data_IF_359996958285
#
_entry.id   IF_359996958285
#
_cell.length_a   1.000
_cell.length_b   1.000
_cell.length_c   1.000
_cell.angle_alpha   90.00
_cell.angle_beta   90.00
_cell.angle_gamma   90.00
#
_symmetry.space_group_name_H-M   'P 1'
#
loop_
_entity.id
_entity.type
_entity.pdbx_description
1 polymer ?
#
# COMPACT_ATOMS: atom_id res chain seq x y z
N UNK A 1 -15.96 -3.76 -2.48
CA UNK A 1 -14.79 -5.22 -2.72
C UNK A 1 -13.50 -4.36 -1.51
N UNK A 2 -13.18 -5.60 -0.78
CA UNK A 2 -12.44 -5.95 0.07
C UNK A 2 -10.90 -6.31 -0.44
N UNK A 3 -10.16 -5.74 -0.12
CA UNK A 3 -8.52 -5.75 -0.78
C UNK A 3 -7.86 -6.09 1.01
N UNK A 4 -6.69 -7.15 1.01
CA UNK A 4 -6.45 -8.01 2.27
C UNK A 4 -5.42 -7.71 1.86
N UNK A 5 -4.30 -6.51 2.50
CA UNK A 5 -2.80 -6.85 2.35
C UNK A 5 -2.45 -7.77 3.78
N UNK A 6 -1.44 -8.55 3.67
CA UNK A 6 -0.92 -9.23 4.44
C UNK A 6 0.76 -9.14 4.10
N UNK A 7 1.09 -8.05 5.41
CA UNK A 7 2.62 -7.66 5.65
C UNK A 7 3.63 -9.06 6.08
N UNK A 8 4.49 -9.15 5.43
CA UNK A 8 5.98 -9.82 5.88
C UNK A 8 6.42 -9.11 6.85
N UNK A 9 7.56 -10.18 7.91
CA UNK A 9 8.10 -8.75 9.11
C UNK A 9 8.98 -7.93 7.90
N UNK A 10 9.55 -6.91 8.43
CA UNK A 10 10.32 -6.06 7.97
C UNK A 10 11.77 -6.20 7.96
N UNK A 11 12.87 -5.87 7.13
CA UNK A 11 13.55 -6.09 7.03
C UNK A 11 14.55 -4.55 7.08
N UNK A 12 15.66 -4.59 7.54
CA UNK A 12 16.19 -3.16 7.28
C UNK A 12 15.50 -2.10 6.78
N UNK A 13 15.09 -2.17 5.59
CA UNK A 13 14.90 -0.96 4.50
C UNK A 13 13.40 -0.99 4.49
N UNK A 14 12.93 -2.36 3.74
CA UNK A 14 11.34 -2.34 3.72
C UNK A 14 10.32 -2.52 4.51
N UNK A 15 9.26 -3.30 3.71
CA UNK A 15 8.21 -4.49 3.99
C UNK A 15 7.61 -4.72 3.27
N UNK A 16 7.75 -6.78 2.95
CA UNK A 16 6.64 -7.15 1.08
C UNK A 16 5.79 -7.46 2.00
N UNK A 17 4.91 -7.73 1.23
CA UNK A 17 3.49 -7.94 1.73
C UNK A 17 3.12 -8.38 0.05
N UNK A 18 1.75 -9.50 0.57
CA UNK A 18 0.92 -9.92 -0.15
C UNK A 18 -0.41 -9.41 -0.27
N UNK A 19 -0.95 -8.77 -1.59
CA UNK A 19 -2.24 -8.45 -1.42
C UNK A 19 -3.31 -9.14 -2.80
N UNK A 20 -4.24 -9.30 -1.40
CA UNK A 20 -5.64 -10.15 -1.86
C UNK A 20 -6.68 -9.33 -2.23
N UNK A 21 -7.67 -10.32 -2.88
CA UNK A 21 -9.18 -10.00 -2.89
C UNK A 21 -9.72 -10.10 -2.03
N UNK A 22 -11.10 -10.36 -1.84
CA UNK A 22 -12.02 -10.62 -0.55
C UNK A 22 -12.26 -11.83 -0.83
N UNK A 23 -11.72 -12.76 -1.87
CA UNK A 23 -12.19 -13.84 -2.04
C UNK A 23 -10.96 -14.82 -1.58
N UNK A 24 -9.85 -14.50 -1.35
CA UNK A 24 -8.55 -14.77 -1.19
C UNK A 24 -7.34 -14.96 -2.32
N UNK A 25 -7.98 -14.67 -3.59
CA UNK A 25 -6.90 -14.97 -4.87
C UNK A 25 -6.00 -13.65 -4.57
N UNK A 26 -5.02 -14.32 -4.37
CA UNK A 26 -3.39 -13.54 -4.84
C UNK A 26 -3.30 -12.27 -6.04
N UNK A 27 -3.46 -11.52 -5.90
CA UNK A 27 -3.21 -10.26 -6.50
C UNK A 27 -1.73 -10.37 -7.03
N UNK A 28 -0.91 -9.52 -6.17
CA UNK A 28 0.01 -9.00 -6.42
C UNK A 28 0.97 -8.98 -5.00
N UNK A 29 2.59 -8.53 -5.18
CA UNK A 29 3.08 -8.13 -4.05
C UNK A 29 3.20 -6.94 -3.51
N UNK A 30 3.32 -6.34 -2.49
CA UNK A 30 3.74 -5.12 -2.39
C UNK A 30 4.83 -4.52 -1.73
N UNK A 31 5.27 -3.15 -1.48
CA UNK A 31 6.55 -2.89 -1.15
C UNK A 31 6.21 -1.56 -0.35
N UNK A 32 6.75 -1.49 0.90
CA UNK A 32 6.09 -0.47 1.85
C UNK A 32 7.72 -0.18 2.66
N UNK A 33 7.77 1.17 3.30
CA UNK A 33 8.31 1.75 4.11
C UNK A 33 8.82 0.44 5.75
N UNK A 34 9.53 0.56 6.70
CA UNK A 34 9.32 -0.39 7.50
C UNK A 34 8.42 -0.17 8.47
N UNK A 35 7.74 -2.05 8.75
CA UNK A 35 6.89 -1.30 9.83
C UNK A 35 7.94 -0.91 11.49
N UNK A 36 7.17 0.20 12.12
CA UNK A 36 7.82 0.97 13.29
C UNK A 36 6.67 0.93 14.11
N UNK A 37 5.26 0.64 13.73
CA UNK A 37 4.16 0.67 14.78
C UNK A 37 4.47 -0.02 15.83
N UNK A 38 4.08 0.29 17.24
CA UNK A 38 3.48 0.07 18.35
C UNK A 38 2.57 -0.34 18.76
N UNK A 39 1.75 -1.25 19.24
CA UNK A 39 0.47 -1.40 20.33
C UNK A 39 0.27 -0.44 20.96
N UNK A 40 -0.56 0.21 21.54
CA UNK A 40 -0.97 0.64 21.92
C UNK A 40 -0.58 2.08 22.33
N UNK A 41 0.95 2.11 21.21
CA UNK A 41 1.28 3.45 21.29
C UNK A 41 0.55 4.55 19.96
N UNK A 42 0.73 5.77 20.52
CA UNK A 42 0.07 6.36 18.99
C UNK A 42 1.57 6.83 17.72
N UNK A 43 0.91 7.43 16.91
CA UNK A 43 1.40 7.45 15.25
C UNK A 43 2.94 7.96 15.76
N UNK A 44 2.68 9.00 16.52
CA UNK A 44 3.49 10.04 16.99
C UNK A 44 4.79 9.45 17.58
N UNK A 45 4.77 8.01 18.40
CA UNK A 45 5.69 7.82 19.47
C UNK A 45 6.75 7.03 19.03
N UNK A 46 6.12 6.68 17.74
CA UNK A 46 6.85 5.48 16.55
C UNK A 46 7.48 5.75 15.00
N UNK A 47 6.53 6.86 14.15
CA UNK A 47 6.69 7.35 13.20
C UNK A 47 8.11 8.03 12.93
N UNK A 48 8.88 7.97 11.66
CA UNK A 48 9.97 8.52 11.31
C UNK A 48 9.47 9.06 10.29
N UNK A 49 9.69 10.15 9.76
CA UNK A 49 9.09 10.96 8.87
C UNK A 49 9.68 10.48 7.29
N UNK A 50 9.25 10.15 6.33
CA UNK A 50 9.26 9.25 4.96
C UNK A 50 9.82 7.82 5.09
N UNK A 51 10.07 7.43 6.33
CA UNK A 51 10.49 5.91 6.45
C UNK A 51 9.50 5.11 7.25
N UNK A 52 8.41 5.13 7.16
CA UNK A 52 7.48 4.39 7.69
C UNK A 52 6.44 4.07 7.25
N UNK A 53 6.41 2.43 7.28
CA UNK A 53 4.87 2.01 6.74
C UNK A 53 3.94 2.37 7.56
N UNK A 54 2.64 2.74 6.93
CA UNK A 54 1.33 3.09 8.06
C UNK A 54 0.75 2.06 9.12
N UNK A 55 0.11 2.20 9.66
CA UNK A 55 -0.91 1.56 11.02
C UNK A 55 -1.41 0.67 10.34
N UNK A 56 -1.51 -0.51 10.57
CA UNK A 56 -2.44 -1.54 10.43
C UNK A 56 -3.99 -1.20 10.60
N UNK A 57 -4.91 -1.76 9.97
CA UNK A 57 -6.13 -1.42 10.11
C UNK A 57 -7.36 -1.67 8.46
N UNK A 58 -8.47 -0.79 8.29
CA UNK A 58 -9.02 -0.84 7.83
C UNK A 58 -9.51 0.59 7.22
N UNK A 59 -8.91 0.79 5.67
CA UNK A 59 -9.02 1.84 5.22
C UNK A 59 -9.77 1.91 3.38
N UNK A 60 -10.52 3.16 3.68
CA UNK A 60 -11.20 3.52 2.61
C UNK A 60 -10.51 3.94 1.36
N UNK A 61 -10.72 3.56 0.07
CA UNK A 61 -9.95 3.54 -1.46
C UNK A 61 -10.84 4.38 -2.15
N UNK A 62 -10.67 5.93 -2.35
CA UNK A 62 -11.23 6.66 -3.11
C UNK A 62 -9.80 6.81 -4.20
N UNK A 63 -10.37 7.32 -5.86
CA UNK A 63 -9.71 8.17 -6.56
C UNK A 63 -9.74 9.20 -6.83
N UNK A 64 -8.72 9.96 -6.11
CA UNK A 64 -8.46 11.20 -6.52
C UNK A 64 -7.15 12.00 -7.40
N UNK A 65 -6.87 12.86 -7.84
CA UNK A 65 -5.71 13.74 -8.27
C UNK A 65 -4.66 13.53 -7.76
N UNK A 66 -3.47 12.99 -8.05
CA UNK A 66 -1.98 13.69 -7.10
C UNK A 66 -1.87 14.77 -7.74
N UNK A 67 -1.71 15.40 -6.72
CA UNK A 67 -0.64 16.50 -7.41
C UNK A 67 0.49 16.45 -7.22
N UNK A 68 1.31 15.42 -6.80
CA UNK A 68 2.68 14.99 -6.67
C UNK A 68 2.93 14.21 -7.82
N UNK A 69 2.21 13.29 -8.30
CA UNK A 69 2.21 12.93 -9.44
C UNK A 69 1.49 12.82 -10.72
N UNK A 70 1.10 13.91 -10.74
CA UNK A 70 -0.23 14.43 -11.61
C UNK A 70 -0.76 13.11 -12.44
N UNK A 71 -1.44 12.79 -11.46
CA UNK A 71 -2.30 12.19 -12.18
C UNK A 71 -3.46 11.08 -11.24
N UNK A 72 -4.47 10.89 -11.46
CA UNK A 72 -5.80 9.88 -10.71
C UNK A 72 -4.84 9.16 -9.80
N UNK A 73 -4.84 8.40 -8.83
CA UNK A 73 -4.53 7.65 -7.72
C UNK A 73 -5.23 6.77 -7.11
N UNK A 74 -5.72 5.76 -6.68
CA UNK A 74 -5.87 5.95 -5.31
C UNK A 74 -5.14 6.17 -4.04
N UNK A 75 -6.35 6.40 -2.95
CA UNK A 75 -5.84 7.38 -2.24
C UNK A 75 -6.44 6.38 -0.55
N UNK A 76 -5.83 6.06 0.10
CA UNK A 76 -6.35 5.48 1.61
C UNK A 76 -6.84 6.46 2.05
N UNK A 77 -7.90 6.63 2.60
CA UNK A 77 -8.17 7.93 3.37
C UNK A 77 -8.26 7.56 4.83
N UNK A 78 -8.20 9.13 5.75
CA UNK A 78 -8.13 8.97 7.05
C UNK A 78 -6.98 7.84 7.85
N UNK A 79 -5.82 7.79 6.83
CA UNK A 79 -4.61 6.97 7.57
C UNK A 79 -4.22 7.92 8.84
N UNK A 80 -3.93 7.94 9.95
CA UNK A 80 -3.56 8.74 11.18
C UNK A 80 -1.92 8.83 11.33
N UNK A 81 -2.20 10.01 11.22
CA UNK A 81 -0.44 10.21 11.68
C UNK A 81 0.35 10.71 9.85
N UNK A 82 -0.55 10.46 8.92
CA UNK A 82 -0.45 9.83 7.44
C UNK A 82 -1.25 11.09 6.65
N UNK A 83 -0.53 11.61 5.54
CA UNK A 83 -1.23 12.89 4.77
C UNK A 83 -0.83 12.13 2.87
N UNK A 84 -1.75 12.06 2.15
CA UNK A 84 -1.76 11.41 0.92
C UNK A 84 -1.30 10.34 0.48
N UNK A 85 -1.45 9.30 1.52
CA UNK A 85 -1.24 7.69 1.29
C UNK A 85 -1.60 7.31 0.23
N UNK A 86 -1.16 6.75 -1.24
CA UNK A 86 -1.77 6.38 -2.23
C UNK A 86 -1.57 4.96 -2.31
N UNK A 87 -1.71 4.20 -3.84
CA UNK A 87 -1.12 3.14 -4.04
C UNK A 87 -0.44 3.57 -5.64
N UNK A 88 0.86 3.67 -5.74
CA UNK A 88 1.43 4.04 -7.08
C UNK A 88 2.42 3.03 -7.59
N UNK A 89 2.81 3.23 -8.41
CA UNK A 89 4.14 2.28 -9.17
C UNK A 89 5.23 2.87 -8.57
N UNK A 90 6.19 1.90 -8.27
CA UNK A 90 7.97 2.41 -7.94
C UNK A 90 8.54 1.09 -7.30
N UNK A 91 10.06 0.98 -7.05
CA UNK A 91 10.44 -0.10 -7.10
C UNK A 91 11.24 -0.46 -5.64
N UNK A 92 11.17 0.11 -4.89
CA UNK A 92 11.55 0.27 -3.37
C UNK A 92 11.26 0.81 -2.78
N UNK A 93 12.22 0.99 -1.62
CA UNK A 93 11.44 2.07 -0.28
C UNK A 93 11.87 3.37 -0.41
N UNK A 94 13.23 3.75 -1.68
CA UNK A 94 13.39 4.85 -2.32
C UNK A 94 12.34 5.98 -3.08
N UNK A 95 11.50 4.83 -3.32
CA UNK A 95 10.57 5.59 -4.15
C UNK A 95 9.16 5.82 -2.99
N UNK A 96 9.22 5.79 -2.09
CA UNK A 96 7.82 6.07 -1.16
C UNK A 96 8.00 6.43 0.34
N UNK A 97 7.28 7.08 0.59
CA UNK A 97 6.99 7.39 2.24
C UNK A 97 5.73 7.41 2.38
N UNK A 98 5.31 6.06 2.59
CA UNK A 98 4.53 5.68 3.49
C UNK A 98 3.59 4.81 2.25
N UNK A 99 3.43 5.20 1.28
CA UNK A 99 2.75 4.86 -0.01
C UNK A 99 2.64 3.13 -0.30
N UNK A 100 1.88 2.53 -0.83
CA UNK A 100 2.03 1.41 -0.75
C UNK A 100 2.52 0.82 -2.98
N UNK A 101 3.29 0.09 -2.85
CA UNK A 101 3.99 -0.07 -3.99
C UNK A 101 4.24 -1.22 -5.03
N UNK A 102 2.95 -1.22 -5.64
CA UNK A 102 2.55 -2.95 -6.39
C UNK A 102 3.72 -3.74 -6.73
N UNK A 103 3.75 -4.96 -7.39
CA UNK A 103 4.54 -5.21 -7.89
C UNK A 103 4.40 -6.99 -8.45
N UNK A 104 4.76 -7.45 -9.75
CA UNK A 104 4.38 -8.64 -10.17
C UNK A 104 5.62 -10.09 -9.34
N UNK A 105 6.69 -9.40 -9.18
CA UNK A 105 7.30 -10.13 -8.52
C UNK A 105 7.99 -9.46 -7.50
N UNK A 106 9.17 -10.03 -6.48
CA UNK A 106 9.69 -9.44 -5.61
C UNK A 106 11.50 -9.35 -5.91
N UNK A 107 12.51 -8.48 -5.79
CA UNK A 107 13.45 -8.21 -5.69
C UNK A 107 14.51 -9.08 -5.25
N UNK A 108 15.52 -9.54 -5.55
CA UNK A 108 16.61 -10.54 -4.64
C UNK A 108 16.52 -9.83 -3.29
N UNK A 109 16.62 -10.99 -2.54
CA UNK A 109 16.80 -10.32 -0.97
C UNK A 109 15.53 -9.56 -0.23
N UNK A 110 14.86 -9.43 -0.98
CA UNK A 110 13.57 -8.74 -0.76
C UNK A 110 13.96 -7.09 -0.75
N UNK A 111 14.58 -6.34 -1.19
CA UNK A 111 14.73 -5.26 -1.61
C UNK A 111 13.87 -4.34 -2.46
N UNK A 112 12.96 -4.78 -2.80
CA UNK A 112 11.55 -4.16 -3.44
C UNK A 112 10.76 -4.95 -4.03
N UNK A 113 10.11 -4.49 -5.44
CA UNK A 113 9.16 -5.07 -6.65
C UNK A 113 9.75 -4.92 -7.42
N UNK A 114 9.36 -5.86 -8.49
CA UNK A 114 9.55 -5.65 -9.68
C UNK A 114 8.42 -5.81 -10.83
N UNK A 115 8.50 -5.07 -11.73
CA UNK A 115 7.24 -5.22 -12.61
C UNK A 115 6.26 -4.33 -11.98
N UNK A 116 6.62 -3.49 -11.86
CA UNK A 116 5.13 -2.36 -10.67
C UNK A 116 4.86 -1.50 -11.47
N UNK A 117 4.69 -1.07 -12.82
CA UNK A 117 3.48 -0.54 -13.91
C UNK A 117 2.50 -1.42 -14.13
N UNK A 118 3.10 -2.52 -14.09
CA UNK A 118 2.08 -3.84 -14.88
C UNK A 118 0.66 -4.14 -13.70
N UNK A 119 1.77 -4.51 -12.64
CA UNK A 119 0.83 -4.73 -11.20
C UNK A 119 -0.25 -3.13 -10.91
N UNK A 120 0.37 -2.13 -10.88
CA UNK A 120 -0.24 -1.01 -10.51
C UNK A 120 -1.45 -1.17 -11.62
N UNK A 121 -0.92 -1.35 -13.28
CA UNK A 121 -2.28 -1.13 -14.09
C UNK A 121 -3.32 -2.12 -13.09
N UNK A 122 -3.17 -3.27 -13.23
CA UNK A 122 -4.18 -4.70 -12.79
C UNK A 122 -5.25 -4.13 -11.27
N UNK A 123 -4.17 -3.11 -10.04
CA UNK A 123 -5.05 -3.10 -9.27
C UNK A 123 -5.28 -2.20 -9.08
N UNK A 124 -4.86 -1.05 -9.83
CA UNK A 124 -5.51 0.46 -10.45
C UNK A 124 -7.27 0.53 -11.18
N UNK A 125 -6.96 -0.84 -12.14
CA UNK A 125 -8.62 -0.99 -13.10
C UNK A 125 -9.33 -1.92 -12.70
N UNK A 126 -9.18 -2.71 -11.64
CA UNK A 126 -9.88 -3.37 -10.23
C UNK A 126 -10.68 -2.55 -9.38
N UNK A 127 -9.68 -1.23 -8.78
CA UNK A 127 -10.31 -0.51 -8.29
C UNK A 127 -11.35 -0.03 -8.92
N UNK A 128 -10.67 0.83 -10.10
CA UNK A 128 -11.40 2.10 -10.70
C UNK A 128 -12.99 1.75 -11.09
N UNK A 129 -12.92 -0.34 -11.63
CA UNK A 129 -14.16 -0.80 -12.11
C UNK A 129 -15.20 -1.09 -11.05
N UNK A 130 -14.94 -1.25 -10.14
CA UNK A 130 -15.44 -1.66 -8.92
C UNK A 130 -16.61 -0.03 -8.32
N UNK A 131 -15.43 0.82 -8.30
CA UNK A 131 -16.16 2.23 -7.41
C UNK A 131 -17.12 3.19 -8.68
N UNK A 132 -16.76 2.42 -10.22
CA UNK A 132 -17.89 3.26 -11.21
C UNK A 132 -19.27 2.32 -10.80
N UNK A 133 -19.07 1.19 -10.32
CA UNK A 133 -20.28 0.47 -9.88
C UNK A 133 -21.15 0.90 -8.87
N UNK A 134 -20.40 1.95 -8.26
CA UNK A 134 -21.07 3.10 -7.05
C UNK A 134 -20.46 2.39 -5.61
N UNK A 135 -19.66 1.31 -5.81
CA UNK A 135 -19.41 0.34 -4.59
C UNK A 135 -18.52 0.70 -3.97
N UNK A 136 -18.18 0.47 -2.94
CA UNK A 136 -16.95 1.06 -1.88
C UNK A 136 -15.88 0.16 -2.01
N UNK A 137 -14.79 0.86 -1.30
CA UNK A 137 -13.56 0.04 -2.27
C UNK A 137 -13.13 0.03 -0.64
N UNK A 138 -12.14 -1.26 0.21
CA UNK A 138 -11.67 -0.84 1.35
C UNK A 138 -10.23 -2.15 1.13
N UNK A 139 -9.11 -1.51 1.69
CA UNK A 139 -8.29 -2.15 2.14
C UNK A 139 -8.13 -2.37 3.60
N UNK A 140 -8.17 -3.90 3.79
CA UNK A 140 -7.46 -4.37 4.94
C UNK A 140 -5.75 -4.55 5.18
N UNK A 141 -5.08 -3.82 6.24
CA UNK A 141 -4.03 -3.77 6.58
C UNK A 141 -3.17 -5.00 7.80
N UNK A 142 -2.59 -6.01 7.50
CA UNK A 142 -2.80 -6.71 8.33
C UNK A 142 -1.17 -6.78 8.86
N UNK A 143 -0.31 -6.26 10.17
CA UNK A 143 0.83 -6.82 10.74
C UNK A 143 0.80 -8.14 10.71
N UNK A 144 2.35 -8.66 10.24
CA UNK A 144 2.24 -10.31 10.70
C UNK A 144 2.28 -10.59 11.78
#
# INVERSE_FOLDING_TARGET
MNLVLRRRPSNETCTIGELYDGKGTFLCWICEDVIREREGEPVSAWKVDGQTAIPQGRYRITITNSKRFNRPLPLLNMVEGFEGIRIHPGNGPDDTEGCLLPGMSVQPEDKGVLESRVAFKKVYDMIDAELMTGADVHIEIRNP
#
